data_IF_257109589754
#
_entry.id   IF_257109589754
#
_cell.length_a   1.000
_cell.length_b   1.000
_cell.length_c   1.000
_cell.angle_alpha   90.00
_cell.angle_beta   90.00
_cell.angle_gamma   90.00
#
_symmetry.space_group_name_H-M   'P 1'
#
loop_
_entity.id
_entity.type
_entity.pdbx_description
1 polymer ?
#
# COMPACT_ATOMS: atom_id res chain seq x y z
N UNK A 1 12.35 -28.02 9.42
CA UNK A 1 12.00 -27.17 8.54
C UNK A 1 10.89 -27.34 7.86
N UNK A 2 10.19 -26.15 7.62
CA UNK A 2 9.44 -25.68 6.58
C UNK A 2 9.36 -24.02 6.56
N UNK A 3 8.36 -24.01 5.46
CA UNK A 3 8.62 -22.31 4.17
C UNK A 3 7.22 -21.72 5.87
N UNK A 4 6.33 -21.99 5.78
CA UNK A 4 5.80 -21.49 6.80
C UNK A 4 6.53 -21.00 8.38
N UNK A 5 7.57 -22.31 8.84
CA UNK A 5 8.32 -22.01 9.83
C UNK A 5 9.00 -20.67 9.49
N UNK A 6 9.87 -20.36 8.16
CA UNK A 6 10.38 -19.51 7.97
C UNK A 6 10.13 -17.80 8.16
N UNK A 7 8.79 -17.96 7.59
CA UNK A 7 7.59 -16.68 7.75
C UNK A 7 7.54 -16.59 8.82
N UNK A 8 7.18 -17.03 10.04
CA UNK A 8 6.97 -17.11 11.75
C UNK A 8 8.26 -16.55 11.62
N UNK A 9 9.54 -16.74 11.03
CA UNK A 9 10.46 -16.37 12.27
C UNK A 9 10.91 -15.08 11.47
N UNK A 10 10.79 -14.87 10.25
CA UNK A 10 11.05 -13.26 9.59
C UNK A 10 10.38 -12.20 10.29
N UNK A 11 9.02 -12.72 10.18
CA UNK A 11 7.78 -11.92 10.86
C UNK A 11 8.00 -11.58 12.23
N UNK A 12 8.47 -12.00 13.17
CA UNK A 12 8.64 -11.69 14.67
C UNK A 12 9.76 -10.69 14.85
N UNK A 13 10.92 -10.84 13.73
CA UNK A 13 11.72 -10.20 13.77
C UNK A 13 11.89 -9.25 13.01
N UNK A 14 10.88 -8.85 12.28
CA UNK A 14 10.03 -7.33 11.78
C UNK A 14 9.73 -7.35 12.52
N UNK A 15 8.79 -7.35 13.11
CA UNK A 15 7.82 -6.55 14.12
C UNK A 15 8.42 -6.06 15.79
N UNK A 16 9.43 -7.46 15.92
CA UNK A 16 9.70 -7.27 17.56
C UNK A 16 8.75 -7.98 18.15
N UNK A 17 7.50 -8.23 17.90
CA UNK A 17 6.53 -8.65 19.20
C UNK A 17 6.06 -9.62 17.97
N UNK A 18 5.90 -10.84 19.47
CA UNK A 18 5.40 -12.28 18.82
C UNK A 18 3.59 -12.06 18.90
N UNK A 19 2.98 -11.15 19.61
CA UNK A 19 1.78 -11.00 19.30
C UNK A 19 1.35 -10.12 18.39
N UNK A 20 1.68 -8.68 17.81
CA UNK A 20 1.85 -8.18 16.47
C UNK A 20 2.17 -9.32 15.63
N UNK A 21 3.01 -10.55 15.07
CA UNK A 21 3.85 -11.07 14.50
C UNK A 21 2.49 -12.08 14.54
N UNK A 22 2.10 -12.55 15.29
CA UNK A 22 0.70 -13.35 15.19
C UNK A 22 -0.55 -12.80 14.39
N UNK A 23 -1.24 -11.85 14.90
CA UNK A 23 -1.83 -11.23 14.36
C UNK A 23 -1.70 -10.64 12.54
N UNK A 24 -0.04 -10.31 12.56
CA UNK A 24 -0.16 -10.12 10.98
C UNK A 24 -0.03 -11.12 10.18
N UNK A 25 -0.01 -12.67 10.22
CA UNK A 25 0.03 -13.82 10.06
C UNK A 25 -1.30 -14.53 10.26
N UNK A 26 -2.30 -14.07 11.07
CA UNK A 26 -3.72 -14.46 11.02
C UNK A 26 -3.79 -15.66 11.94
N UNK A 27 -2.41 -15.87 12.80
CA UNK A 27 -2.37 -16.73 13.66
C UNK A 27 -2.67 -16.59 15.15
N UNK A 28 -3.12 -17.63 16.11
CA UNK A 28 -2.77 -17.63 17.53
C UNK A 28 -1.62 -17.26 17.85
N UNK A 29 -1.14 -16.49 18.39
CA UNK A 29 0.09 -15.91 19.26
C UNK A 29 0.76 -17.26 19.93
N UNK A 30 -0.38 -18.17 20.58
CA UNK A 30 0.38 -19.42 21.66
C UNK A 30 1.46 -20.42 20.25
N UNK A 31 0.05 -20.42 18.94
CA UNK A 31 0.99 -21.36 17.96
C UNK A 31 2.10 -20.77 17.37
N UNK A 32 2.36 -19.64 17.23
CA UNK A 32 3.58 -18.53 16.14
C UNK A 32 4.62 -19.21 17.55
N UNK A 33 4.48 -18.65 18.77
CA UNK A 33 5.59 -18.84 19.73
C UNK A 33 6.01 -20.41 19.86
N UNK A 34 4.80 -21.54 19.77
CA UNK A 34 5.34 -22.80 19.66
C UNK A 34 6.28 -23.04 18.38
N UNK A 35 6.07 -22.88 17.36
CA UNK A 35 6.47 -22.74 16.05
C UNK A 35 7.66 -22.45 15.92
N UNK A 36 8.34 -21.34 17.22
CA UNK A 36 9.75 -20.88 17.30
C UNK A 36 10.40 -21.69 18.11
N UNK A 37 9.61 -21.68 19.47
CA UNK A 37 10.38 -22.51 19.86
C UNK A 37 11.10 -23.54 19.74
N UNK A 38 10.05 -24.91 18.89
CA UNK A 38 10.04 -25.80 18.16
C UNK A 38 11.32 -25.95 17.00
N UNK A 39 11.46 -24.78 16.27
CA UNK A 39 12.72 -24.75 15.44
C UNK A 39 13.69 -24.24 16.54
N UNK A 40 14.20 -23.25 17.36
CA UNK A 40 15.04 -22.94 17.95
C UNK A 40 15.47 -24.37 18.51
N UNK A 41 14.68 -25.54 19.29
CA UNK A 41 14.84 -26.85 19.26
C UNK A 41 15.45 -28.13 18.59
N UNK A 42 14.82 -27.44 17.41
CA UNK A 42 15.26 -28.98 16.63
C UNK A 42 16.15 -28.58 15.99
N UNK A 43 16.88 -27.53 15.73
CA UNK A 43 18.35 -27.10 15.10
C UNK A 43 19.53 -26.84 16.42
N UNK A 44 19.54 -26.69 17.69
CA UNK A 44 20.05 -26.29 19.25
C UNK A 44 20.30 -24.56 18.74
N UNK A 45 19.57 -23.96 18.21
CA UNK A 45 19.86 -22.63 18.22
C UNK A 45 18.66 -21.55 18.93
N UNK A 46 19.58 -20.79 19.74
CA UNK A 46 18.28 -19.03 20.20
C UNK A 46 18.25 -18.56 18.97
N UNK A 47 17.03 -17.94 18.55
CA UNK A 47 17.39 -17.16 17.72
C UNK A 47 16.62 -15.54 18.00
N UNK A 48 15.80 -15.57 19.12
CA UNK A 48 15.32 -14.76 19.76
C UNK A 48 15.44 -14.28 21.41
N UNK A 49 16.08 -12.93 21.59
CA UNK A 49 15.67 -12.64 23.33
C UNK A 49 14.51 -12.16 23.71
N UNK A 50 13.89 -12.55 24.52
CA UNK A 50 12.57 -12.10 25.03
C UNK A 50 12.92 -11.00 26.38
N UNK A 51 12.32 -9.67 26.25
CA UNK A 51 12.67 -8.57 27.30
C UNK A 51 11.19 -7.93 27.46
N UNK A 52 10.99 -7.63 28.59
CA UNK A 52 10.15 -6.60 29.04
C UNK A 52 9.27 -5.27 27.85
N UNK A 53 10.15 -5.11 26.35
CA UNK A 53 10.24 -4.30 25.97
C UNK A 53 9.53 -4.85 24.61
N UNK A 54 10.00 -6.36 24.60
CA UNK A 54 9.31 -7.34 23.34
C UNK A 54 10.92 -8.43 22.63
N UNK A 55 10.78 -8.71 21.97
CA UNK A 55 11.82 -9.62 20.96
C UNK A 55 13.00 -9.39 20.47
N UNK A 56 13.78 -9.63 20.36
CA UNK A 56 15.08 -8.95 19.82
C UNK A 56 15.72 -10.11 19.51
N UNK A 57 16.43 -10.11 18.06
CA UNK A 57 17.50 -11.44 17.53
C UNK A 57 18.76 -11.06 18.45
N UNK A 58 19.02 -12.57 18.86
CA UNK A 58 20.62 -12.88 18.60
C UNK A 58 21.50 -12.98 17.70
N UNK A 59 23.00 -13.08 17.60
CA UNK A 59 23.91 -12.97 16.19
C UNK A 59 23.27 -14.26 15.17
N UNK A 60 23.04 -15.05 16.08
CA UNK A 60 22.62 -16.36 15.18
C UNK A 60 21.25 -16.08 14.66
N UNK A 61 20.04 -15.38 15.47
CA UNK A 61 18.80 -15.28 14.57
C UNK A 61 19.15 -14.19 13.80
N UNK A 62 20.12 -13.24 13.29
CA UNK A 62 20.29 -12.49 12.13
C UNK A 62 20.59 -13.53 11.38
N UNK A 63 21.46 -14.07 11.72
CA UNK A 63 22.06 -14.74 10.28
C UNK A 63 20.52 -15.94 9.54
N UNK A 64 20.14 -16.90 10.60
CA UNK A 64 19.10 -17.30 9.89
C UNK A 64 17.72 -16.46 9.29
N UNK A 65 17.59 -15.09 9.98
CA UNK A 65 16.72 -14.52 8.98
C UNK A 65 17.19 -14.15 8.30
N UNK A 66 18.27 -13.90 7.72
CA UNK A 66 18.78 -12.92 6.57
C UNK A 66 18.83 -14.75 5.70
N UNK A 67 18.94 -15.75 5.80
CA UNK A 67 18.79 -16.88 5.12
C UNK A 67 17.09 -17.45 4.98
N UNK A 68 16.62 -17.19 5.86
CA UNK A 68 15.14 -17.54 5.47
C UNK A 68 14.47 -16.21 4.52
N UNK A 69 15.07 -15.43 4.38
CA UNK A 69 15.14 -14.01 3.45
C UNK A 69 15.14 -14.53 1.97
N UNK A 70 16.30 -15.54 2.18
CA UNK A 70 16.34 -15.53 0.76
C UNK A 70 15.63 -16.77 0.37
N UNK A 71 15.34 -17.98 1.03
CA UNK A 71 14.57 -19.16 0.75
C UNK A 71 13.23 -18.55 0.87
N UNK A 72 12.87 -17.89 1.08
CA UNK A 72 11.40 -17.39 1.02
C UNK A 72 11.41 -16.83 -0.51
N UNK A 73 12.05 -15.84 -0.58
CA UNK A 73 12.69 -15.19 -2.36
C UNK A 73 12.73 -16.23 -3.65
N UNK A 74 13.52 -17.21 -2.85
CA UNK A 74 13.48 -18.16 -3.92
C UNK A 74 12.09 -18.72 -4.41
N UNK A 75 11.37 -19.36 -3.21
CA UNK A 75 10.23 -20.10 -3.46
C UNK A 75 9.23 -19.34 -4.15
N UNK A 76 9.18 -17.95 -3.47
CA UNK A 76 8.52 -16.98 -4.63
C UNK A 76 8.92 -17.30 -6.08
N UNK A 77 10.54 -17.09 -5.98
CA UNK A 77 11.05 -17.16 -7.80
C UNK A 77 10.28 -18.13 -8.38
N UNK A 78 10.25 -19.09 -7.86
CA UNK A 78 10.16 -20.28 -8.44
C UNK A 78 7.72 -20.69 -8.28
N UNK A 79 7.43 -20.31 -7.61
CA UNK A 79 6.09 -20.47 -8.21
C UNK A 79 5.53 -19.14 -9.00
N UNK A 80 6.61 -17.91 -9.02
CA UNK A 80 6.01 -17.27 -10.45
C UNK A 80 6.28 -17.89 -11.67
N UNK A 81 7.46 -18.67 -11.86
CA UNK A 81 7.98 -19.60 -12.63
C UNK A 81 7.27 -20.85 -13.57
N UNK A 82 6.28 -21.54 -11.92
CA UNK A 82 5.43 -22.41 -12.39
C UNK A 82 4.57 -22.17 -12.68
N UNK A 83 3.69 -20.94 -12.72
CA UNK A 83 2.23 -20.24 -13.15
C UNK A 83 2.59 -19.33 -13.99
N UNK A 84 3.32 -19.10 -14.70
CA UNK A 84 3.97 -18.50 -16.03
C UNK A 84 4.11 -19.70 -16.90
N UNK A 85 4.16 -20.62 -16.79
CA UNK A 85 4.79 -21.67 -17.61
C UNK A 85 3.12 -21.89 -18.81
N UNK A 86 1.63 -21.79 -18.08
CA UNK A 86 0.45 -21.80 -19.00
C UNK A 86 0.35 -20.54 -19.91
N UNK A 87 0.75 -20.88 -21.08
CA UNK A 87 1.01 -19.27 -21.86
C UNK A 87 -0.24 -18.78 -22.34
N UNK A 88 -1.54 -19.46 -21.83
CA UNK A 88 -2.88 -18.87 -22.06
C UNK A 88 -3.52 -17.77 -21.03
N UNK A 89 -2.59 -18.27 -20.10
CA UNK A 89 -3.51 -17.34 -18.64
C UNK A 89 -2.55 -16.41 -17.87
N UNK A 90 -2.76 -15.22 -17.85
CA UNK A 90 -2.28 -14.07 -17.24
C UNK A 90 -2.48 -14.26 -16.02
N UNK A 91 -1.26 -14.40 -14.98
CA UNK A 91 -1.15 -15.03 -13.68
C UNK A 91 -0.59 -14.16 -12.86
N UNK A 92 -1.16 -12.58 -11.79
CA UNK A 92 -0.37 -11.43 -11.96
C UNK A 92 -1.17 -10.90 -10.26
N UNK A 93 -0.32 -10.80 -9.64
CA UNK A 93 -0.53 -10.16 -8.38
C UNK A 93 0.09 -8.77 -8.00
N UNK A 94 -0.92 -7.48 -7.98
CA UNK A 94 -0.80 -6.31 -8.02
C UNK A 94 -1.43 -5.67 -6.28
N UNK A 95 -0.59 -5.47 -6.00
CA UNK A 95 -0.39 -4.68 -4.29
C UNK A 95 -0.22 -3.11 -4.88
N UNK A 96 -1.68 -2.10 -4.43
CA UNK A 96 -1.39 -0.92 -4.26
C UNK A 96 -1.90 -0.16 -3.39
N UNK A 97 -1.65 1.28 -3.07
CA UNK A 97 -2.80 2.17 -2.53
C UNK A 97 -4.18 2.71 -3.04
N UNK A 98 -4.82 3.46 -1.89
CA UNK A 98 -6.15 3.63 -2.67
C UNK A 98 -5.86 4.44 -2.96
N UNK A 99 -6.16 4.17 -4.47
CA UNK A 99 -6.17 5.84 -5.72
C UNK A 99 -6.82 5.39 -6.82
N UNK A 100 -8.15 6.04 -7.44
CA UNK A 100 -8.30 5.62 -8.33
C UNK A 100 -8.28 6.07 -9.38
N UNK A 101 -7.25 6.70 -9.71
CA UNK A 101 -5.85 6.83 -11.04
C UNK A 101 -5.87 5.06 -11.65
N UNK A 102 -5.22 4.60 -10.46
CA UNK A 102 -4.58 3.25 -10.50
C UNK A 102 -5.57 2.58 -10.95
N UNK A 103 -6.79 2.56 -9.98
CA UNK A 103 -8.01 1.27 -10.55
C UNK A 103 -8.49 1.41 -11.72
N UNK A 104 -8.49 2.81 -12.13
CA UNK A 104 -8.75 3.26 -13.70
C UNK A 104 -7.61 2.34 -14.99
N UNK A 105 -6.69 2.46 -14.26
CA UNK A 105 -5.35 2.32 -15.23
C UNK A 105 -5.42 0.72 -14.89
N UNK A 106 -5.66 0.09 -14.39
CA UNK A 106 -6.04 -1.56 -13.92
C UNK A 106 -7.44 -1.97 -15.17
N UNK A 107 -8.64 -1.28 -14.64
CA UNK A 107 -9.77 -1.60 -15.74
C UNK A 107 -9.33 -1.15 -17.09
N UNK A 108 -8.48 -0.26 -17.55
CA UNK A 108 -8.07 -0.10 -18.95
C UNK A 108 -7.11 -1.08 -19.57
N UNK A 109 -5.98 -1.98 -18.62
CA UNK A 109 -5.18 -2.79 -19.05
C UNK A 109 -6.09 -4.17 -18.85
N UNK A 110 -7.02 -4.08 -18.37
CA UNK A 110 -7.96 -5.64 -18.44
C UNK A 110 -8.53 -5.74 -19.78
N UNK A 111 -9.20 -4.33 -20.03
CA UNK A 111 -9.56 -4.09 -21.37
C UNK A 111 -8.81 -4.59 -22.96
N UNK A 112 -7.38 -4.24 -22.49
CA UNK A 112 -6.39 -4.66 -23.28
C UNK A 112 -6.19 -6.01 -23.83
N UNK A 113 -6.57 -6.89 -22.80
CA UNK A 113 -6.46 -8.36 -22.84
C UNK A 113 -7.59 -9.28 -22.87
N UNK A 114 -8.78 -8.53 -23.32
CA UNK A 114 -9.95 -9.24 -22.99
C UNK A 114 -10.11 -10.52 -23.91
N UNK A 115 -9.41 -11.23 -24.44
CA UNK A 115 -9.09 -12.40 -25.00
C UNK A 115 -8.72 -13.41 -24.40
N UNK A 116 -8.47 -12.90 -23.19
CA UNK A 116 -7.09 -13.70 -22.25
C UNK A 116 -8.17 -14.45 -20.83
N UNK A 117 -7.28 -15.53 -20.55
CA UNK A 117 -8.06 -15.90 -19.17
C UNK A 117 -7.31 -15.09 -18.43
N UNK A 118 -7.78 -14.72 -17.07
CA UNK A 118 -7.11 -14.30 -16.59
C UNK A 118 -6.95 -15.28 -15.01
N UNK A 119 -6.33 -14.89 -14.06
CA UNK A 119 -5.56 -15.09 -12.68
C UNK A 119 -5.17 -13.97 -11.93
N UNK A 120 -5.96 -12.61 -11.75
CA UNK A 120 -5.45 -11.65 -10.83
C UNK A 120 -5.84 -11.01 -9.64
N UNK A 121 -4.88 -10.63 -8.88
CA UNK A 121 -5.34 -10.77 -7.74
C UNK A 121 -4.63 -8.75 -7.56
N UNK A 122 -6.12 -8.29 -7.69
CA UNK A 122 -5.35 -6.45 -7.32
C UNK A 122 -5.98 -5.75 -6.15
N UNK A 123 -5.08 -5.55 -4.95
CA UNK A 123 -5.16 -5.46 -3.54
C UNK A 123 -5.24 -4.37 -3.56
N UNK A 124 -5.68 -3.47 -2.74
CA UNK A 124 -5.91 -1.91 -2.65
C UNK A 124 -5.56 -2.29 -0.75
N UNK A 125 -4.05 -1.71 -0.35
CA UNK A 125 -3.54 -1.70 1.39
C UNK A 125 -3.18 -0.71 1.22
N UNK A 126 -2.19 -0.52 2.93
CA UNK A 126 -1.33 1.02 2.97
C UNK A 126 0.34 -0.19 2.75
N UNK A 127 0.85 0.81 3.01
CA UNK A 127 2.16 0.52 2.42
C UNK A 127 2.79 -0.27 3.20
N UNK A 128 2.91 -0.88 4.36
CA UNK A 128 3.08 -2.20 5.22
C UNK A 128 2.70 -3.16 4.51
N UNK A 129 1.36 -3.53 3.94
CA UNK A 129 1.02 -4.92 3.50
C UNK A 129 1.16 -4.79 1.98
N UNK A 130 1.73 -3.51 1.17
CA UNK A 130 2.27 -3.72 -0.04
C UNK A 130 3.86 -4.36 0.07
N UNK A 131 4.37 -3.53 0.76
CA UNK A 131 5.93 -3.86 0.92
C UNK A 131 6.01 -5.37 1.39
N UNK A 132 4.97 -5.86 2.70
CA UNK A 132 4.93 -7.39 3.01
C UNK A 132 4.68 -8.19 1.84
N UNK A 133 3.73 -8.00 0.71
CA UNK A 133 3.07 -8.87 -0.18
C UNK A 133 4.13 -8.73 -1.25
N UNK A 134 4.52 -7.79 -1.73
CA UNK A 134 5.75 -7.83 -2.98
C UNK A 134 7.17 -8.65 -2.11
N UNK A 135 7.82 -8.56 -1.03
CA UNK A 135 8.64 -9.18 -0.62
C UNK A 135 8.45 -10.55 0.24
N UNK A 136 7.28 -11.11 0.45
CA UNK A 136 7.35 -12.38 1.41
C UNK A 136 6.31 -13.08 0.70
N UNK A 137 4.78 -12.34 -0.28
CA UNK A 137 3.98 -12.89 -0.21
C UNK A 137 3.99 -13.23 -1.52
N UNK A 138 4.51 -12.91 -2.50
CA UNK A 138 4.37 -13.69 -4.27
C UNK A 138 3.64 -12.55 -4.89
N UNK A 139 3.67 -11.11 -4.32
CA UNK A 139 2.95 -10.25 -5.27
C UNK A 139 4.44 -9.90 -6.10
N UNK A 140 4.20 -9.57 -7.33
CA UNK A 140 4.80 -9.27 -8.87
C UNK A 140 5.05 -8.02 -8.48
N UNK A 141 4.21 -6.88 -8.43
CA UNK A 141 4.29 -5.87 -8.51
C UNK A 141 3.46 -4.88 -7.44
N UNK A 142 3.95 -3.61 -6.77
CA UNK A 142 3.58 -2.80 -5.71
C UNK A 142 3.75 -1.47 -6.41
N UNK A 143 2.65 -0.70 -5.70
CA UNK A 143 3.04 1.14 -5.58
C UNK A 143 2.91 1.09 -4.20
N UNK A 144 3.61 1.78 -3.92
CA UNK A 144 3.78 2.55 -2.44
C UNK A 144 3.81 4.08 -2.48
N UNK A 145 2.63 4.87 -1.57
CA UNK A 145 2.70 6.22 -1.33
C UNK A 145 3.51 6.49 -0.19
N UNK A 146 4.26 7.41 -0.30
CA UNK A 146 5.21 8.00 0.75
C UNK A 146 5.13 9.93 0.63
N UNK A 147 5.14 10.26 2.03
CA UNK A 147 5.53 11.67 2.01
C UNK A 147 6.80 11.80 1.18
N UNK A 148 6.47 13.34 0.42
CA UNK A 148 7.64 13.53 -0.55
C UNK A 148 8.83 13.79 0.54
N UNK A 149 9.05 14.13 1.54
CA UNK A 149 10.06 14.45 2.53
C UNK A 149 10.55 13.22 2.74
N UNK A 150 9.72 11.98 3.02
CA UNK A 150 10.81 10.73 3.18
C UNK A 150 11.10 9.83 2.17
N UNK A 151 10.40 10.87 0.89
CA UNK A 151 11.00 9.59 -0.31
C UNK A 151 12.79 8.78 -0.36
N UNK A 152 13.41 9.74 -0.16
CA UNK A 152 14.66 9.36 -0.71
C UNK A 152 15.63 8.47 0.66
N UNK A 153 14.68 8.18 1.61
CA UNK A 153 14.78 7.53 2.92
C UNK A 153 14.28 6.16 2.98
N UNK A 154 12.96 6.28 1.85
CA UNK A 154 12.33 4.99 0.83
C UNK A 154 13.08 4.06 0.27
N UNK A 155 13.59 5.36 -1.06
CA UNK A 155 14.68 4.73 -2.28
C UNK A 155 15.63 3.95 -1.15
N UNK A 156 16.14 4.66 -0.65
CA UNK A 156 17.39 4.38 0.12
C UNK A 156 17.01 2.36 0.63
N UNK A 157 15.92 2.41 1.30
CA UNK A 157 15.77 1.21 2.26
C UNK A 157 15.47 0.09 0.97
N UNK A 158 14.07 0.61 -0.02
CA UNK A 158 13.55 -0.29 -1.36
C UNK A 158 15.51 -0.85 -1.78
N UNK A 159 16.84 0.04 -2.07
CA UNK A 159 17.99 -0.53 -2.54
C UNK A 159 18.20 -1.33 -1.49
N UNK A 160 18.38 -1.60 -0.60
CA UNK A 160 19.13 -2.51 0.36
C UNK A 160 18.20 -3.65 0.59
N UNK A 161 16.95 -3.51 0.02
CA UNK A 161 16.17 -4.69 0.25
C UNK A 161 16.47 -5.48 -1.57
N UNK A 162 17.63 -5.27 -2.23
CA UNK A 162 17.44 -5.23 -3.56
C UNK A 162 16.02 -5.52 -4.39
N UNK A 163 15.75 -4.14 -4.17
CA UNK A 163 14.49 -3.98 -5.11
C UNK A 163 14.57 -3.11 -6.27
N UNK A 164 13.74 -2.97 -7.15
CA UNK A 164 13.50 -2.41 -8.11
C UNK A 164 12.67 -1.05 -8.08
N UNK A 165 12.94 0.62 -8.57
CA UNK A 165 11.53 1.22 -7.99
C UNK A 165 12.00 2.16 -9.09
N UNK A 166 10.54 3.04 -9.61
CA UNK A 166 10.18 3.79 -10.61
C UNK A 166 9.49 4.42 -9.88
N UNK A 167 9.35 6.27 -9.65
CA UNK A 167 8.82 7.09 -9.26
C UNK A 167 7.44 6.97 -10.39
N UNK A 168 6.17 7.01 -9.87
CA UNK A 168 4.79 7.29 -10.96
C UNK A 168 4.75 9.05 -11.02
N UNK A 169 4.43 9.25 -9.76
CA UNK A 169 3.83 10.61 -9.42
C UNK A 169 4.43 11.25 -8.87
N UNK A 170 4.40 12.66 -8.13
CA UNK A 170 4.18 13.45 -7.08
C UNK A 170 3.56 14.36 -7.26
N UNK A 171 2.29 14.91 -6.33
CA UNK A 171 0.94 15.21 -6.44
C UNK A 171 0.77 15.59 -4.93
N UNK A 172 -0.19 16.81 -5.06
CA UNK A 172 -0.62 17.37 -3.29
C UNK A 172 -2.13 16.47 -3.45
N UNK A 173 -2.73 15.92 -2.43
CA UNK A 173 -3.74 15.60 -1.89
C UNK A 173 -4.85 16.52 -2.25
N UNK A 174 -6.42 16.24 -2.67
CA UNK A 174 -7.48 17.25 -2.53
C UNK A 174 -8.32 17.13 -1.78
N UNK A 175 -9.44 17.99 -1.74
CA UNK A 175 -10.47 17.87 -0.65
C UNK A 175 -11.46 17.27 -1.64
N UNK A 176 -12.29 16.24 -1.39
CA UNK A 176 -13.38 15.77 -2.03
C UNK A 176 -14.52 16.12 -1.12
N UNK A 177 -15.84 15.78 -2.09
CA UNK A 177 -17.10 15.95 -1.39
C UNK A 177 -18.08 16.31 -2.11
N UNK A 178 -19.15 16.26 -1.72
CA UNK A 178 -20.60 15.86 -2.64
C UNK A 178 -20.95 17.53 -3.19
N UNK A 179 -21.66 17.51 -4.09
CA UNK A 179 -21.59 18.50 -5.34
C UNK A 179 -22.88 19.32 -4.62
N UNK A 180 -23.53 18.06 -3.30
CA UNK A 180 -24.90 19.17 -2.41
C UNK A 180 -23.92 19.76 -1.34
N UNK A 181 -22.53 19.87 -1.23
CA UNK A 181 -21.50 20.39 -0.03
C UNK A 181 -21.73 21.92 0.00
N UNK A 182 -22.07 22.36 1.20
CA UNK A 182 -22.04 24.07 1.55
C UNK A 182 -20.86 24.41 0.65
N UNK A 183 -19.80 24.12 0.60
CA UNK A 183 -18.30 24.71 0.22
C UNK A 183 -18.22 24.47 -1.23
N UNK A 184 -19.88 23.70 -1.78
CA UNK A 184 -19.35 23.35 -3.25
C UNK A 184 -19.48 24.73 -4.56
N UNK A 185 -19.89 25.41 -3.96
CA UNK A 185 -19.63 26.96 -4.84
C UNK A 185 -18.51 28.01 -4.47
N UNK A 186 -17.87 27.44 -3.37
CA UNK A 186 -16.28 28.22 -3.50
C UNK A 186 -15.12 27.55 -4.32
N UNK A 187 -14.56 28.63 -4.86
CA UNK A 187 -13.36 28.25 -5.72
C UNK A 187 -12.50 28.02 -4.98
N UNK A 188 -12.06 28.38 -4.35
CA UNK A 188 -10.63 28.16 -3.38
C UNK A 188 -10.84 27.48 -1.93
N UNK A 189 -10.52 26.49 -1.57
CA UNK A 189 -10.73 26.40 0.07
C UNK A 189 -9.37 26.64 1.13
N UNK A 190 -9.44 26.50 2.17
CA UNK A 190 -8.48 26.63 3.08
C UNK A 190 -8.90 25.60 4.40
N UNK A 191 -7.59 25.30 5.29
CA UNK A 191 -8.02 24.64 5.98
C UNK A 191 -9.13 25.18 6.98
N UNK A 192 -9.43 26.54 7.23
CA UNK A 192 -9.79 26.78 8.34
C UNK A 192 -11.54 26.66 7.66
N UNK A 193 -11.85 26.96 6.71
CA UNK A 193 -12.92 26.23 5.99
C UNK A 193 -13.94 24.97 6.29
N UNK A 194 -12.81 23.67 6.57
CA UNK A 194 -13.15 22.63 6.65
C UNK A 194 -12.96 21.85 7.99
N UNK A 195 -12.96 22.89 8.90
CA UNK A 195 -12.79 22.56 10.14
C UNK A 195 -14.28 22.21 11.16
N UNK A 196 -15.14 22.91 10.68
CA UNK A 196 -16.89 22.45 11.10
C UNK A 196 -17.42 21.33 9.85
N UNK A 197 -17.01 20.74 9.42
CA UNK A 197 -17.66 19.52 8.39
C UNK A 197 -16.70 18.68 9.04
N UNK A 198 -17.34 17.30 8.91
CA UNK A 198 -16.36 16.01 9.43
C UNK A 198 -15.68 15.20 8.21
N UNK A 199 -14.46 14.85 9.02
CA UNK A 199 -13.46 14.42 7.74
C UNK A 199 -13.21 12.81 7.82
N UNK A 200 -13.86 12.16 6.50
CA UNK A 200 -13.64 10.68 5.85
C UNK A 200 -12.35 10.15 5.86
N UNK A 201 -11.92 9.21 6.82
CA UNK A 201 -10.40 8.86 7.14
C UNK A 201 -10.44 7.43 6.66
N UNK A 202 -9.34 6.85 5.97
CA UNK A 202 -8.85 5.40 6.46
C UNK A 202 -8.12 5.32 7.25
N UNK A 203 -8.68 4.25 8.38
CA UNK A 203 -7.71 3.64 9.55
C UNK A 203 -6.56 3.08 9.12
N UNK A 204 -5.44 3.75 8.45
CA UNK A 204 -4.31 2.92 8.14
C UNK A 204 -3.66 3.81 9.17
N UNK A 205 -3.64 3.30 10.50
CA UNK A 205 -2.53 4.10 11.40
C UNK A 205 -0.75 3.78 11.12
N UNK A 206 -0.40 3.01 10.64
CA UNK A 206 0.56 2.15 10.17
C UNK A 206 1.76 2.67 9.11
N UNK A 207 2.63 3.52 8.96
CA UNK A 207 3.60 3.40 8.12
C UNK A 207 5.12 2.78 8.78
N UNK A 208 5.42 1.85 7.80
CA UNK A 208 6.46 1.52 8.14
C UNK A 208 8.14 2.47 8.09
N UNK A 209 8.64 2.06 9.14
CA UNK A 209 9.97 2.30 9.13
C UNK A 209 9.90 4.21 9.95
N UNK A 210 8.95 4.83 10.43
CA UNK A 210 8.52 5.56 10.84
C UNK A 210 7.85 5.86 12.18
N UNK A 211 8.23 6.71 13.15
CA UNK A 211 8.03 6.90 14.10
C UNK A 211 6.50 7.65 14.41
N UNK A 212 5.60 7.17 15.66
CA UNK A 212 4.34 7.77 15.10
C UNK A 212 4.19 9.18 15.62
N UNK A 213 5.26 9.95 16.56
CA UNK A 213 5.58 11.17 16.45
C UNK A 213 6.05 12.23 14.92
N UNK A 214 6.36 11.15 13.89
CA UNK A 214 7.01 11.39 12.77
C UNK A 214 5.75 11.91 11.84
N UNK A 215 4.78 10.66 11.86
CA UNK A 215 3.69 10.59 11.28
C UNK A 215 2.82 11.48 11.67
N UNK A 216 3.11 11.97 13.15
CA UNK A 216 1.68 12.97 13.58
C UNK A 216 2.53 14.32 12.51
N UNK A 217 3.65 14.69 12.83
CA UNK A 217 4.35 16.20 12.45
C UNK A 217 3.98 16.15 10.86
N UNK A 218 3.23 15.07 9.98
CA UNK A 218 3.57 14.88 8.45
C UNK A 218 2.13 14.74 8.22
N UNK A 219 1.35 14.20 9.16
CA UNK A 219 0.14 14.48 8.90
C UNK A 219 -0.69 16.16 9.34
N UNK A 220 -1.04 16.69 7.71
CA UNK A 220 -1.78 17.72 8.47
C UNK A 220 -3.08 17.71 9.58
N UNK A 221 -2.31 18.31 10.57
CA UNK A 221 -3.54 18.43 12.08
C UNK A 221 -4.63 18.26 11.32
N UNK A 222 -5.62 17.65 11.02
CA UNK A 222 -7.00 17.59 10.07
C UNK A 222 -7.46 17.94 12.23
N UNK A 223 -7.78 19.48 12.58
CA UNK A 223 -8.15 19.77 13.03
C UNK A 223 -10.10 20.30 12.98
N UNK A 224 -10.31 19.15 12.25
CA UNK A 224 -12.01 18.94 12.25
C UNK A 224 -12.17 17.85 13.49
N UNK A 225 -13.55 19.07 13.91
CA UNK A 225 -14.51 18.74 15.02
C UNK A 225 -14.52 17.25 14.95
N UNK A 226 -14.77 16.79 14.00
CA UNK A 226 -15.57 15.31 13.93
C UNK A 226 -15.05 14.11 12.90
N UNK A 227 -14.86 13.08 13.08
CA UNK A 227 -13.84 12.12 12.71
C UNK A 227 -15.22 10.92 11.99
N UNK A 228 -15.02 10.15 10.49
CA UNK A 228 -15.54 9.05 10.24
C UNK A 228 -14.67 8.03 9.79
N UNK A 229 -14.25 7.64 10.65
CA UNK A 229 -13.29 6.38 10.49
C UNK A 229 -14.17 5.17 9.19
N UNK A 230 -13.45 4.89 8.29
CA UNK A 230 -13.64 3.73 7.34
C UNK A 230 -12.48 2.46 7.18
N UNK A 231 -12.48 1.44 7.01
CA UNK A 231 -11.26 0.49 6.93
C UNK A 231 -11.47 0.27 5.61
N UNK A 232 -13.09 -0.36 4.69
CA UNK A 232 -12.97 -0.31 3.41
C UNK A 232 -12.84 0.88 2.37
N UNK A 233 -12.76 0.67 1.40
CA UNK A 233 -12.52 1.70 0.45
C UNK A 233 -14.26 1.64 -0.66
N UNK A 234 -14.82 0.45 -0.68
CA UNK A 234 -15.62 0.50 -1.45
C UNK A 234 -17.21 1.52 -1.28
N UNK A 235 -17.21 1.33 0.32
CA UNK A 235 -18.34 2.63 0.86
C UNK A 235 -17.91 4.46 0.62
N UNK A 236 -16.63 4.44 0.75
CA UNK A 236 -16.16 5.65 0.53
C UNK A 236 -16.71 7.24 -0.21
N UNK A 237 -16.84 6.88 -1.44
CA UNK A 237 -18.43 7.42 -2.32
C UNK A 237 -19.44 7.37 -1.94
N UNK A 238 -20.08 6.59 -1.52
CA UNK A 238 -21.57 6.28 -1.21
C UNK A 238 -21.25 7.34 0.05
N UNK A 239 -20.52 7.25 1.13
CA UNK A 239 -20.94 7.95 2.02
C UNK A 239 -20.24 9.46 1.74
N UNK A 240 -19.50 9.47 1.30
CA UNK A 240 -19.53 11.43 0.88
C UNK A 240 -20.37 12.05 -0.20
N UNK A 241 -21.61 10.92 -1.17
CA UNK A 241 -22.26 11.25 -1.61
C UNK A 241 -23.78 11.97 -1.14
N UNK A 242 -23.70 11.23 -0.49
CA UNK A 242 -24.92 11.04 0.34
C UNK A 242 -24.90 12.04 1.89
N UNK A 243 -24.03 12.07 2.51
CA UNK A 243 -23.71 13.02 3.87
C UNK A 243 -22.95 14.28 3.29
N UNK A 244 -23.48 15.72 3.22
CA UNK A 244 -23.52 16.60 2.13
C UNK A 244 -22.17 17.42 2.91
N UNK A 245 -22.32 17.34 4.60
CA UNK A 245 -21.10 17.81 5.47
C UNK A 245 -20.48 16.90 5.65
N UNK A 246 -19.50 16.35 4.65
CA UNK A 246 -18.31 15.15 5.02
C UNK A 246 -17.75 15.71 3.84
N UNK A 247 -16.40 15.27 4.13
CA UNK A 247 -15.02 15.53 2.65
C UNK A 247 -14.23 14.46 3.52
N UNK A 248 -13.00 14.33 2.15
CA UNK A 248 -12.09 13.37 2.87
C UNK A 248 -10.94 13.89 1.61
N UNK A 249 -9.54 13.86 2.01
CA UNK A 249 -8.65 14.18 1.22
C UNK A 249 -8.25 12.60 0.33
N UNK A 250 -8.20 13.18 -0.88
CA UNK A 250 -7.93 12.14 -2.18
C UNK A 250 -6.68 12.85 -2.82
N UNK A 251 -6.11 11.51 -3.60
CA UNK A 251 -5.08 11.75 -4.80
C UNK A 251 -6.08 12.57 -6.03
N UNK A 252 -5.66 13.03 -6.67
CA UNK A 252 -6.04 13.08 -8.49
C UNK A 252 -7.42 11.74 -8.65
N UNK A 253 -8.40 12.55 -8.72
CA UNK A 253 -9.57 11.03 -9.44
C UNK A 253 -9.49 11.80 -10.85
N UNK A 254 -10.42 10.83 -11.59
CA UNK A 254 -10.26 11.09 -12.59
C UNK A 254 -12.13 11.71 -13.28
N UNK A 255 -12.43 12.51 -13.52
CA UNK A 255 -13.48 13.23 -13.41
C UNK A 255 -15.06 12.65 -13.51
N UNK A 256 -15.07 11.48 -14.88
CA UNK A 256 -15.75 10.47 -15.09
C UNK A 256 -15.71 9.42 -13.54
N UNK A 257 -15.43 9.49 -12.53
CA UNK A 257 -15.72 8.71 -11.63
C UNK A 257 -16.31 9.39 -10.60
N UNK A 258 -15.71 11.11 -10.54
CA UNK A 258 -16.37 12.45 -9.40
C UNK A 258 -17.98 12.61 -10.19
N UNK A 259 -18.15 12.09 -11.44
CA UNK A 259 -19.41 12.49 -11.76
C UNK A 259 -20.33 11.54 -11.48
N UNK A 260 -20.00 10.18 -11.86
CA UNK A 260 -20.68 8.97 -11.29
C UNK A 260 -21.34 8.99 -10.23
N UNK A 261 -20.49 9.55 -8.96
CA UNK A 261 -20.60 9.62 -7.54
C UNK A 261 -21.49 10.87 -7.19
N UNK A 262 -21.73 11.89 -8.36
CA UNK A 262 -21.90 13.17 -8.04
C UNK A 262 -20.65 14.10 -6.97
N UNK A 263 -19.65 13.83 -7.15
CA UNK A 263 -18.71 14.62 -6.32
C UNK A 263 -18.49 15.22 -7.13
N UNK A 264 -17.33 16.87 -6.21
CA UNK A 264 -16.42 17.31 -6.72
C UNK A 264 -15.21 17.55 -6.31
N UNK A 265 -13.96 17.49 -7.02
CA UNK A 265 -12.51 18.00 -6.00
C UNK A 265 -12.09 19.20 -6.16
N UNK A 266 -11.81 19.85 -4.85
CA UNK A 266 -11.13 21.22 -4.88
C UNK A 266 -9.60 21.00 -4.37
N UNK A 267 -8.83 22.44 -4.91
CA UNK A 267 -7.74 22.68 -4.16
C UNK A 267 -7.55 22.95 -2.99
N UNK A 268 -7.12 22.51 -1.78
CA UNK A 268 -6.66 23.67 -0.60
C UNK A 268 -5.55 24.06 -0.95
N UNK A 269 -5.49 25.67 -0.71
CA UNK A 269 -4.40 26.60 -0.80
C UNK A 269 -3.40 26.28 0.26
N UNK A 270 -3.53 26.44 1.70
CA UNK A 270 -2.77 25.51 2.80
C UNK A 270 -1.97 24.24 2.69
N UNK A 271 -2.90 23.73 1.82
CA UNK A 271 -2.10 22.39 1.82
C UNK A 271 -0.89 22.19 0.84
N UNK A 272 0.42 22.65 1.67
CA UNK A 272 1.62 21.75 1.24
C UNK A 272 2.39 20.60 1.23
N UNK A 273 1.44 20.15 2.03
CA UNK A 273 2.05 18.48 1.68
C UNK A 273 1.86 17.74 0.31
N UNK A 274 3.11 17.64 -0.07
CA UNK A 274 2.55 16.17 -1.21
C UNK A 274 3.39 14.92 -1.01
N UNK A 275 2.99 14.03 -1.29
CA UNK A 275 3.34 12.36 -1.70
C UNK A 275 4.09 12.07 -2.99
N UNK A 276 4.66 10.92 -2.94
CA UNK A 276 5.44 10.15 -4.00
C UNK A 276 4.51 8.93 -4.43
N UNK A 277 4.01 8.72 -5.05
CA UNK A 277 3.59 7.06 -5.42
C UNK A 277 4.83 6.80 -6.42
N UNK A 278 5.16 5.51 -5.83
CA UNK A 278 6.36 4.49 -6.38
C UNK A 278 6.22 3.13 -6.79
N UNK A 279 6.52 2.65 -7.94
CA UNK A 279 6.68 1.56 -7.91
C UNK A 279 7.66 0.59 -8.06
N UNK A 280 7.52 -0.44 -7.45
CA UNK A 280 8.37 -1.54 -6.59
C UNK A 280 8.11 -2.90 -7.05
N UNK A 281 8.68 -3.19 -7.19
CA UNK A 281 9.17 -4.97 -7.52
C UNK A 281 10.49 -5.68 -7.42
N UNK A 282 11.01 -6.80 -7.53
CA UNK A 282 11.80 -7.71 -7.14
C UNK A 282 13.06 -7.15 -8.49
N UNK A 283 14.07 -6.84 -7.50
CA UNK A 283 15.47 -6.63 -8.77
C UNK A 283 15.42 -7.36 -9.71
N UNK A 284 15.69 -8.97 -9.89
CA UNK A 284 15.61 -10.22 -10.96
C UNK A 284 13.98 -10.76 -11.73
N UNK A 285 12.96 -9.67 -11.08
CA UNK A 285 11.78 -9.78 -11.82
C UNK A 285 11.50 -9.28 -13.28
N UNK A 286 11.12 -9.76 -13.65
CA UNK A 286 11.15 -9.40 -15.42
C UNK A 286 9.35 -9.52 -15.36
N UNK A 287 9.12 -7.74 -15.46
CA UNK A 287 7.46 -7.42 -16.02
C UNK A 287 6.80 -8.44 -17.14
N UNK A 288 5.84 -8.69 -16.68
CA UNK A 288 5.04 -9.52 -18.17
C UNK A 288 4.40 -8.35 -18.95
N UNK A 289 4.18 -8.47 -20.28
CA UNK A 289 3.45 -7.63 -21.15
C UNK A 289 2.05 -6.72 -20.38
N UNK A 290 1.54 -8.11 -19.63
CA UNK A 290 0.10 -7.41 -19.04
C UNK A 290 0.38 -6.07 -17.44
N UNK A 291 1.64 -6.41 -16.93
CA UNK A 291 2.72 -5.49 -15.76
C UNK A 291 3.27 -4.07 -16.72
N UNK A 292 3.45 -4.49 -17.80
CA UNK A 292 4.22 -3.43 -19.02
C UNK A 292 3.21 -2.54 -19.41
N UNK A 293 1.90 -3.20 -19.44
CA UNK A 293 0.89 -2.08 -20.35
C UNK A 293 0.24 -1.47 -18.91
N UNK A 294 -0.13 -1.71 -17.54
CA UNK A 294 -0.69 -1.58 -16.29
C UNK A 294 0.28 -0.17 -16.02
N UNK A 295 1.43 -0.27 -16.50
CA UNK A 295 2.65 0.85 -15.62
C UNK A 295 2.37 1.63 -16.97
N UNK A 296 2.00 1.38 -18.27
CA UNK A 296 1.90 2.69 -19.07
C UNK A 296 0.81 3.33 -19.06
N UNK A 297 -0.06 2.31 -18.77
CA UNK A 297 -1.72 2.97 -18.58
C UNK A 297 -1.83 3.94 -16.81
N UNK A 298 -1.13 3.93 -16.35
CA UNK A 298 -0.89 4.47 -15.30
C UNK A 298 -0.31 6.04 -15.48
N UNK A 299 0.65 5.83 -16.36
CA UNK A 299 1.13 6.95 -16.90
C UNK A 299 0.53 7.95 -17.73
N UNK A 300 -0.39 7.02 -18.54
CA UNK A 300 -1.06 7.82 -19.78
C UNK A 300 -2.35 8.81 -18.63
N UNK A 301 -2.91 8.35 -17.74
CA UNK A 301 -3.80 8.72 -16.89
C UNK A 301 -3.46 9.88 -15.69
N UNK A 302 -2.07 9.66 -15.70
CA UNK A 302 -1.59 10.46 -14.79
C UNK A 302 -1.37 11.88 -16.00
N UNK A 303 -1.00 11.70 -16.85
CA UNK A 303 -0.59 12.65 -17.94
C UNK A 303 -2.15 13.50 -18.03
N UNK A 304 -3.06 12.32 -18.56
CA UNK A 304 -4.55 13.52 -18.41
C UNK A 304 -4.50 14.45 -16.77
N UNK A 305 -4.60 13.70 -16.27
CA UNK A 305 -5.30 14.27 -14.67
C UNK A 305 -3.87 15.64 -14.76
N UNK A 306 -2.95 15.92 -15.52
CA UNK A 306 -2.12 16.76 -15.09
C UNK A 306 -2.42 17.76 -15.79
N UNK A 307 -2.90 17.47 -17.54
CA UNK A 307 -3.72 18.45 -18.29
C UNK A 307 -4.77 19.09 -17.97
N UNK A 308 -5.42 18.44 -17.29
CA UNK A 308 -6.73 19.15 -17.37
C UNK A 308 -8.02 17.68 -18.24
N UNK A 309 -7.27 17.28 -19.05
CA UNK A 309 -8.28 15.85 -19.92
C UNK A 309 -8.74 15.19 -18.86
N UNK A 310 -9.70 14.94 -19.76
CA UNK A 310 -10.77 13.85 -19.02
C UNK A 310 -9.81 12.32 -19.71
N UNK A 311 -9.57 12.01 -18.84
CA UNK A 311 -9.06 10.50 -18.67
C UNK A 311 -10.20 9.27 -18.92
N UNK A 312 -10.89 9.34 -20.05
CA UNK A 312 -11.77 8.69 -20.38
C UNK A 312 -11.51 6.78 -20.31
#
# INVERSE_FOLDING_TARGET
MNIQQLRCIVEIARVGSITKAAENLYMNQPNLSRTVIEFEKEYGVTLFIRNSQGVTLTDNGKKVVEKAEEIIKKTTDLNHFLYNNDKEKINVKLAVPRASYISVAFCDTIKCFDNNKFNISFKECNNTDILNDVMMNGYNLGIIRVPADLEAKYKKMLTSKQMQFKEIWNFKCNVVFSKNHPLAGKDKLCFNDLKEYSVLLHDDEYVPFISKEEIKKLTPSYDSSSKILIQERGSQFDILSRLAKTYMWATPIPQTLLDNHKLIMKKCIDNKQSFVDILIYPKNYSLSEFEKNFIENIFEIKYALENGENAD
#
